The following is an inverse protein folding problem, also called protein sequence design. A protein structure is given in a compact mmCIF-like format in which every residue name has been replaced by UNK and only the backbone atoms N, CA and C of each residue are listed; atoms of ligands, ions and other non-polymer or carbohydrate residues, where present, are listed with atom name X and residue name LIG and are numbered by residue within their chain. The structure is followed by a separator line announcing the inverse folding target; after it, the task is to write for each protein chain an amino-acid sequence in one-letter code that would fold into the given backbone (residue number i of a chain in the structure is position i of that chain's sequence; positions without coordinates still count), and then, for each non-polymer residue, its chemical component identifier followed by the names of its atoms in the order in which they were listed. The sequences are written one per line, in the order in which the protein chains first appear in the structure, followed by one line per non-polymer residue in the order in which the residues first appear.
data_IF_374402119378
#
_entry.id   IF_374402119378
#
_cell.length_a   1.000
_cell.length_b   1.000
_cell.length_c   1.000
_cell.angle_alpha   90.00
_cell.angle_beta   90.00
_cell.angle_gamma   90.00
#
_symmetry.space_group_name_H-M   'P 1'
#
loop_
_entity.id
_entity.type
_entity.pdbx_description
1 polymer ?
#
# COMPACT_ATOMS: atom_id res chain seq x y z
N UNK A 1 81.88 -33.65 -18.44
CA UNK A 1 81.57 -31.65 -18.59
C UNK A 1 80.41 -31.03 -19.03
N UNK A 2 80.79 -31.04 -20.67
CA UNK A 2 79.68 -30.19 -21.35
C UNK A 2 78.15 -30.73 -21.30
N UNK A 3 78.11 -32.26 -21.61
CA UNK A 3 76.82 -32.84 -21.28
C UNK A 3 76.45 -33.09 -20.53
N UNK A 4 76.98 -32.85 -19.21
CA UNK A 4 76.23 -32.41 -17.45
C UNK A 4 75.77 -31.05 -17.61
N UNK A 5 76.49 -30.21 -18.01
CA UNK A 5 75.98 -28.51 -17.93
C UNK A 5 74.83 -28.49 -18.92
N UNK A 6 74.81 -29.39 -19.96
CA UNK A 6 73.35 -28.95 -20.91
C UNK A 6 72.26 -29.76 -20.31
N UNK A 7 72.38 -31.01 -19.35
CA UNK A 7 71.48 -31.21 -18.98
C UNK A 7 70.99 -30.65 -17.68
N UNK A 8 71.52 -29.92 -16.80
CA UNK A 8 71.20 -29.10 -15.92
C UNK A 8 70.12 -27.55 -16.30
N UNK A 9 70.69 -27.19 -17.59
CA UNK A 9 70.17 -25.75 -18.19
C UNK A 9 68.75 -26.71 -18.56
N UNK A 10 68.53 -27.92 -19.41
CA UNK A 10 66.85 -28.22 -19.33
C UNK A 10 66.39 -28.36 -18.42
N UNK A 11 66.65 -29.17 -17.39
CA UNK A 11 66.18 -29.28 -15.87
C UNK A 11 65.85 -27.58 -15.85
N UNK A 12 66.35 -26.23 -15.61
CA UNK A 12 65.97 -25.07 -15.22
C UNK A 12 65.50 -24.77 -15.97
N UNK A 13 65.02 -24.71 -17.68
CA UNK A 13 64.07 -24.67 -18.15
C UNK A 13 62.92 -24.98 -18.66
N UNK A 14 62.83 -26.75 -18.06
CA UNK A 14 61.63 -26.99 -17.82
C UNK A 14 60.85 -26.81 -16.38
N UNK A 15 61.73 -26.69 -15.53
CA UNK A 15 61.36 -26.14 -14.24
C UNK A 15 60.22 -24.97 -14.58
N UNK A 16 61.25 -24.17 -15.04
CA UNK A 16 60.50 -22.69 -15.21
C UNK A 16 59.33 -22.49 -16.02
N UNK A 17 59.52 -23.27 -17.45
CA UNK A 17 58.32 -23.78 -17.99
C UNK A 17 56.66 -24.53 -17.51
N UNK A 18 57.32 -25.30 -16.20
CA UNK A 18 56.09 -25.69 -15.51
C UNK A 18 55.42 -24.94 -14.38
N UNK A 19 56.79 -23.98 -14.05
CA UNK A 19 56.00 -22.78 -13.04
C UNK A 19 55.14 -21.32 -14.01
N UNK A 20 55.43 -21.09 -15.09
CA UNK A 20 54.51 -20.69 -16.02
C UNK A 20 53.76 -21.23 -16.36
N UNK A 21 53.14 -22.32 -16.57
CA UNK A 21 52.21 -23.23 -16.76
C UNK A 21 51.18 -23.24 -15.64
N UNK A 22 51.67 -23.29 -14.36
CA UNK A 22 51.50 -23.54 -13.43
C UNK A 22 50.18 -22.27 -13.06
N UNK A 23 51.15 -21.29 -13.30
CA UNK A 23 50.54 -19.65 -13.05
C UNK A 23 49.27 -19.54 -13.59
N UNK A 24 49.78 -19.78 -15.41
CA UNK A 24 48.65 -19.51 -16.21
C UNK A 24 47.22 -20.77 -16.12
N UNK A 25 47.58 -21.92 -15.68
CA UNK A 25 46.60 -22.23 -14.70
C UNK A 25 45.61 -22.28 -13.35
N UNK A 26 46.40 -21.59 -13.01
CA UNK A 26 45.77 -20.95 -11.41
C UNK A 26 45.21 -19.50 -11.39
N UNK A 27 45.37 -19.29 -12.79
CA UNK A 27 44.94 -17.55 -13.01
C UNK A 27 43.62 -17.93 -13.53
N UNK A 28 43.86 -18.47 -15.00
CA UNK A 28 42.30 -19.16 -15.53
C UNK A 28 41.45 -19.76 -14.25
N UNK A 29 41.89 -20.25 -13.48
CA UNK A 29 40.86 -21.12 -12.04
C UNK A 29 40.03 -19.74 -11.57
N UNK A 30 41.19 -19.13 -11.44
CA UNK A 30 40.86 -17.85 -10.37
C UNK A 30 39.25 -17.07 -11.46
N UNK A 31 39.83 -17.18 -12.58
CA UNK A 31 38.75 -16.52 -13.82
C UNK A 31 37.26 -17.56 -13.68
N UNK A 32 37.63 -18.53 -13.57
CA UNK A 32 36.62 -19.34 -13.87
C UNK A 32 35.63 -19.41 -12.43
N UNK A 33 36.30 -19.13 -11.68
CA UNK A 33 35.72 -19.27 -10.39
C UNK A 33 34.61 -17.88 -10.24
N UNK A 34 35.31 -16.29 -10.86
CA UNK A 34 34.85 -15.28 -10.68
C UNK A 34 33.61 -15.47 -11.38
N UNK A 35 33.56 -16.30 -12.73
CA UNK A 35 32.45 -16.27 -13.39
C UNK A 35 31.69 -16.66 -13.01
N UNK A 36 31.61 -18.08 -12.05
CA UNK A 36 30.33 -18.60 -11.46
C UNK A 36 30.35 -18.03 -10.44
N UNK A 37 30.40 -16.85 -9.37
CA UNK A 37 30.72 -16.01 -8.40
C UNK A 37 28.94 -14.91 -9.03
N UNK A 38 29.76 -14.09 -10.32
CA UNK A 38 28.89 -13.32 -11.06
C UNK A 38 27.55 -13.80 -11.45
N UNK A 39 27.96 -15.38 -12.47
CA UNK A 39 26.29 -16.01 -12.72
C UNK A 39 25.28 -16.09 -11.22
N UNK A 40 25.87 -16.36 -10.01
CA UNK A 40 24.91 -16.74 -9.00
C UNK A 40 24.79 -15.64 -8.44
N UNK A 41 24.90 -14.49 -8.31
CA UNK A 41 25.11 -13.34 -7.82
C UNK A 41 23.62 -12.57 -8.94
N UNK A 42 23.73 -13.06 -10.43
CA UNK A 42 22.44 -12.75 -11.24
C UNK A 42 21.56 -13.05 -11.24
N UNK A 43 21.62 -14.62 -10.76
CA UNK A 43 20.33 -15.61 -10.50
C UNK A 43 19.52 -15.10 -8.96
N UNK A 44 20.60 -15.08 -8.37
CA UNK A 44 19.89 -14.31 -6.79
C UNK A 44 19.00 -13.33 -7.15
N UNK A 45 19.64 -12.15 -7.78
CA UNK A 45 19.28 -10.84 -8.52
C UNK A 45 17.77 -10.99 -9.14
N UNK A 46 17.73 -11.98 -9.88
CA UNK A 46 16.52 -12.29 -10.72
C UNK A 46 15.25 -12.76 -9.99
N UNK A 47 15.86 -14.14 -8.87
CA UNK A 47 14.47 -14.40 -8.51
C UNK A 47 14.51 -13.54 -7.13
N UNK A 48 15.15 -13.38 -6.64
CA UNK A 48 14.32 -11.49 -5.85
C UNK A 48 13.43 -10.54 -6.83
N UNK A 49 14.06 -10.31 -7.70
CA UNK A 49 13.52 -9.37 -8.15
C UNK A 49 11.77 -10.23 -8.55
N UNK A 50 11.92 -11.75 -9.25
CA UNK A 50 10.97 -12.19 -9.62
C UNK A 50 9.67 -12.35 -8.24
N UNK A 51 10.43 -12.34 -7.41
CA UNK A 51 9.44 -12.65 -5.73
C UNK A 51 8.39 -11.47 -5.58
N UNK A 52 9.25 -10.40 -5.54
CA UNK A 52 8.89 -8.79 -5.36
C UNK A 52 7.98 -8.48 -6.36
N UNK A 53 7.86 -9.12 -7.35
CA UNK A 53 7.38 -9.06 -8.70
C UNK A 53 5.64 -9.74 -8.76
N UNK A 54 6.18 -10.98 -8.13
CA UNK A 54 4.61 -11.58 -7.90
C UNK A 54 4.15 -11.33 -6.71
N UNK A 55 4.62 -10.67 -5.73
CA UNK A 55 4.16 -10.27 -4.51
C UNK A 55 3.27 -9.03 -4.62
N UNK A 56 3.80 -8.14 -5.75
CA UNK A 56 3.25 -7.05 -6.07
C UNK A 56 1.96 -7.11 -7.23
N UNK A 57 1.98 -8.29 -8.11
CA UNK A 57 0.78 -8.40 -8.68
C UNK A 57 0.13 -9.09 -8.04
N UNK A 58 -0.26 -9.92 -6.66
CA UNK A 58 -0.99 -10.30 -5.82
C UNK A 58 -1.53 -9.25 -5.11
N UNK A 59 -0.64 -8.17 -4.44
CA UNK A 59 -0.77 -6.90 -3.38
C UNK A 59 -1.94 -6.03 -4.23
N UNK A 60 -1.57 -5.66 -5.57
CA UNK A 60 -1.73 -4.44 -6.19
C UNK A 60 -3.71 -4.36 -6.26
N UNK A 61 -4.36 -5.28 -6.81
CA UNK A 61 -5.76 -5.54 -7.22
C UNK A 61 -6.30 -5.47 -5.55
N UNK A 62 -5.74 -6.10 -4.52
CA UNK A 62 -6.39 -5.69 -2.77
C UNK A 62 -6.08 -4.44 -2.42
N UNK A 63 -4.89 -3.50 -2.96
CA UNK A 63 -4.77 -2.20 -2.69
C UNK A 63 -6.05 -1.37 -3.48
N UNK A 64 -5.96 -1.74 -4.67
CA UNK A 64 -7.35 -0.63 -5.78
C UNK A 64 -8.65 -1.20 -5.28
N UNK A 65 -8.89 -2.51 -4.66
CA UNK A 65 -10.40 -2.88 -4.04
C UNK A 65 -10.30 -2.44 -2.68
N UNK A 66 -9.83 -2.12 -1.85
CA UNK A 66 -9.33 -1.96 -0.65
C UNK A 66 -9.92 0.10 -0.42
N UNK A 67 -9.37 0.35 -1.70
CA UNK A 67 -9.49 2.20 -1.88
C UNK A 67 -10.61 2.54 -2.58
N UNK A 68 -11.40 1.46 -3.51
CA UNK A 68 -12.74 1.62 -3.92
C UNK A 68 -13.70 1.30 -2.54
N UNK A 69 -13.50 0.34 -1.88
CA UNK A 69 -14.69 0.32 -0.89
C UNK A 69 -14.17 1.62 0.06
N UNK A 70 -13.07 2.07 0.67
CA UNK A 70 -13.25 3.09 1.45
C UNK A 70 -13.52 4.66 0.56
N UNK A 71 -12.85 4.42 -1.04
CA UNK A 71 -14.21 6.18 -1.51
C UNK A 71 -15.78 5.96 -1.02
N UNK A 72 -15.86 4.75 -1.60
CA UNK A 72 -17.44 4.33 -1.81
C UNK A 72 -17.93 4.60 -0.06
N UNK A 73 -17.18 3.98 1.18
CA UNK A 73 -17.53 4.50 2.20
C UNK A 73 -17.86 6.09 2.76
N UNK A 74 -16.81 7.17 1.90
CA UNK A 74 -16.83 8.22 2.06
C UNK A 74 -18.04 8.83 1.46
N UNK A 75 -17.98 8.13 -0.01
CA UNK A 75 -19.13 9.02 -0.44
C UNK A 75 -20.68 8.66 0.43
N UNK A 76 -20.87 7.76 0.66
CA UNK A 76 -22.52 7.53 1.89
C UNK A 76 -22.33 8.43 2.89
N UNK A 77 -20.85 8.61 3.60
CA UNK A 77 -20.55 9.73 4.32
C UNK A 77 -21.39 11.19 3.99
N UNK A 78 -21.47 11.37 2.91
CA UNK A 78 -21.45 12.56 2.67
C UNK A 78 -23.47 13.03 3.10
N UNK A 79 -23.44 14.05 3.70
CA UNK A 79 -24.86 14.65 4.36
C UNK A 79 -25.76 14.43 3.75
N UNK A 80 -25.71 14.60 2.15
CA UNK A 80 -26.73 14.67 1.24
C UNK A 80 -27.37 12.85 1.35
N UNK A 81 -26.39 11.77 0.79
CA UNK A 81 -26.54 10.45 0.88
C UNK A 81 -27.22 10.19 2.09
N UNK A 82 -26.33 10.16 3.13
CA UNK A 82 -26.51 9.70 4.95
C UNK A 82 -27.57 10.48 4.86
N UNK A 83 -28.25 11.03 4.43
CA UNK A 83 -29.35 11.75 5.42
C UNK A 83 -30.63 11.04 4.37
N UNK A 84 -30.85 10.93 3.43
CA UNK A 84 -31.93 10.33 2.57
C UNK A 84 -32.18 8.84 2.91
N UNK A 85 -30.80 8.26 2.72
CA UNK A 85 -31.19 6.92 3.12
C UNK A 85 -31.81 6.13 4.65
N UNK A 86 -31.55 7.21 5.40
CA UNK A 86 -32.32 7.21 6.72
C UNK A 86 -33.37 7.68 7.21
N UNK A 87 -33.66 8.67 6.02
CA UNK A 87 -35.25 9.48 6.63
C UNK A 87 -36.30 8.61 6.37
N UNK A 88 -36.58 7.89 5.69
CA UNK A 88 -38.05 7.04 5.60
C UNK A 88 -38.23 6.45 6.53
N UNK A 89 -37.47 5.90 7.45
CA UNK A 89 -37.28 5.06 9.27
C UNK A 89 -37.70 5.75 9.72
N UNK A 90 -37.67 7.14 10.03
CA UNK A 90 -37.42 8.01 10.91
C UNK A 90 -38.96 8.81 11.13
N UNK A 91 -39.03 9.24 12.27
CA UNK A 91 -40.79 10.55 12.50
C UNK A 91 -39.65 11.54 13.16
N UNK A 92 -38.94 11.44 13.82
CA UNK A 92 -38.65 12.20 14.34
C UNK A 92 -36.85 12.70 14.24
N UNK A 93 -36.56 13.96 14.12
CA UNK A 93 -34.84 14.33 14.62
C UNK A 93 -33.98 13.64 15.15
N UNK A 94 -34.44 13.05 16.13
CA UNK A 94 -33.29 12.55 17.29
C UNK A 94 -33.40 11.23 16.69
N UNK A 95 -34.57 10.44 16.37
CA UNK A 95 -33.88 9.02 15.68
C UNK A 95 -33.66 9.33 13.97
N UNK A 96 -33.76 9.98 13.76
CA UNK A 96 -32.84 10.21 12.44
C UNK A 96 -31.96 10.33 12.48
N UNK A 97 -30.86 11.34 13.46
CA UNK A 97 -29.38 11.30 13.68
C UNK A 97 -28.94 9.85 14.23
N UNK A 98 -29.96 9.12 15.12
CA UNK A 98 -29.81 7.64 15.73
C UNK A 98 -29.35 6.48 14.59
N UNK A 99 -30.21 6.61 13.74
CA UNK A 99 -30.10 5.50 12.41
C UNK A 99 -28.93 5.76 11.08
N UNK A 100 -28.82 7.04 11.39
CA UNK A 100 -27.45 7.78 10.80
C UNK A 100 -26.42 7.40 11.53
N UNK A 101 -26.39 7.83 12.73
CA UNK A 101 -25.05 7.60 13.40
C UNK A 101 -24.83 5.82 13.94
N UNK A 102 -25.82 5.07 13.61
CA UNK A 102 -25.66 3.51 13.73
C UNK A 102 -25.30 2.93 12.46
N UNK A 103 -25.66 3.51 11.26
CA UNK A 103 -25.10 3.49 9.91
C UNK A 103 -23.94 3.39 8.87
N UNK A 104 -23.47 4.69 10.11
CA UNK A 104 -22.23 4.99 10.06
C UNK A 104 -21.12 4.33 10.70
N UNK A 105 -21.34 3.15 11.74
CA UNK A 105 -20.66 2.79 12.49
C UNK A 105 -20.71 1.02 12.03
N UNK A 106 -21.76 0.92 11.17
CA UNK A 106 -21.59 -0.36 10.78
C UNK A 106 -21.17 -0.54 9.25
N UNK A 107 -21.15 0.70 8.79
CA UNK A 107 -20.42 0.59 7.48
C UNK A 107 -18.83 0.39 7.71
N UNK A 108 -18.46 1.62 8.79
CA UNK A 108 -16.97 1.29 9.00
C UNK A 108 -16.41 0.34 9.66
N UNK A 109 -17.24 -0.67 10.44
CA UNK A 109 -17.00 -1.84 10.52
C UNK A 109 -16.73 -2.63 9.39
N UNK A 110 -17.57 -2.54 8.38
CA UNK A 110 -17.40 -3.47 7.26
C UNK A 110 -16.35 -3.07 6.58
N UNK A 111 -15.63 -2.12 6.34
CA UNK A 111 -14.42 -1.46 5.80
C UNK A 111 -13.47 -1.60 6.79
N UNK A 112 -13.66 -1.96 8.40
CA UNK A 112 -12.34 -2.46 9.33
C UNK A 112 -10.67 -2.93 8.69
N UNK A 113 -11.31 -3.75 7.60
CA UNK A 113 -10.03 -4.85 7.33
C UNK A 113 -9.27 -3.98 6.03
N UNK A 114 -9.95 -3.48 5.13
CA UNK A 114 -9.65 -2.55 4.32
C UNK A 114 -8.47 -1.37 4.65
N UNK A 115 -7.88 -1.11 6.02
CA UNK A 115 -6.88 -0.61 6.69
C UNK A 115 -5.87 -0.84 6.16
N UNK A 116 -5.50 -2.80 5.84
CA UNK A 116 -4.50 -3.30 5.95
C UNK A 116 -3.51 -2.91 4.84
N UNK A 117 -4.56 -2.65 3.39
CA UNK A 117 -3.97 -2.36 1.80
C UNK A 117 -4.17 -0.84 1.44
N UNK A 118 -4.01 -0.28 2.69
CA UNK A 118 -3.99 1.26 1.88
C UNK A 118 -2.61 2.25 3.42
N UNK A 119 -2.81 3.73 2.66
CA UNK A 119 -1.36 4.30 3.96
C UNK A 119 -2.10 4.76 4.95
N UNK A 120 -0.79 4.59 6.24
CA UNK A 120 -1.65 4.87 7.46
C UNK A 120 -2.15 6.14 7.56
N UNK A 121 -1.55 7.85 6.35
CA UNK A 121 -2.25 8.68 6.12
C UNK A 121 -3.51 8.92 5.83
N UNK A 122 -3.50 8.12 4.78
CA UNK A 122 -5.19 8.05 4.35
C UNK A 122 -6.26 7.21 5.30
N UNK A 123 -5.49 6.51 6.26
CA UNK A 123 -6.83 5.25 7.44
C UNK A 123 -6.45 6.63 7.76
N UNK A 124 -5.82 7.60 8.45
CA UNK A 124 -5.82 8.55 9.61
C UNK A 124 -7.47 9.42 9.18
N UNK A 125 -6.74 9.68 7.61
CA UNK A 125 -7.69 10.80 7.30
C UNK A 125 -9.14 10.17 7.28
N UNK A 126 -9.17 9.24 6.79
CA UNK A 126 -10.66 7.95 6.33
C UNK A 126 -11.08 8.15 8.14
N UNK A 127 -10.85 7.90 9.10
CA UNK A 127 -11.06 8.31 10.49
C UNK A 127 -11.40 9.51 10.55
N UNK A 128 -10.95 10.18 10.12
CA UNK A 128 -11.14 11.58 10.39
C UNK A 128 -12.07 12.44 10.28
N UNK A 129 -12.52 11.73 8.89
CA UNK A 129 -13.72 12.02 8.28
C UNK A 129 -14.77 11.92 8.54
N UNK A 130 -15.20 10.65 9.13
CA UNK A 130 -16.23 9.79 9.72
C UNK A 130 -16.63 10.72 11.25
N UNK A 131 -15.27 11.12 11.71
CA UNK A 131 -15.84 11.82 13.11
C UNK A 131 -16.27 13.08 12.79
N UNK A 132 -15.72 13.96 11.68
CA UNK A 132 -16.15 15.05 11.23
C UNK A 132 -17.80 15.24 11.05
N UNK A 133 -18.03 13.77 10.16
CA UNK A 133 -19.56 13.96 9.93
C UNK A 133 -20.47 13.16 11.25
N UNK A 134 -19.61 12.81 11.55
CA UNK A 134 -20.33 12.27 13.43
C UNK A 134 -20.46 13.59 14.52
N UNK A 135 -19.95 14.25 14.58
CA UNK A 135 -19.62 15.38 15.38
C UNK A 135 -20.70 16.30 14.96
N UNK A 136 -20.70 16.50 13.07
CA UNK A 136 -21.69 17.58 12.40
C UNK A 136 -23.22 17.10 12.53
N UNK A 137 -23.89 15.91 12.96
CA UNK A 137 -24.81 15.16 13.59
C UNK A 137 -25.04 15.54 14.65
N UNK A 138 -24.48 15.22 15.49
CA UNK A 138 -24.64 15.91 16.63
C UNK A 138 -24.83 17.69 17.09
N UNK A 139 -23.96 17.98 16.31
CA UNK A 139 -24.23 19.82 16.42
C UNK A 139 -24.89 20.55 15.78
N UNK A 140 -25.71 19.68 14.42
CA UNK A 140 -26.73 20.15 14.29
C UNK A 140 -28.18 19.49 15.24
N UNK A 141 -28.32 18.05 15.53
CA UNK A 141 -29.28 17.54 16.33
C UNK A 141 -29.16 18.74 17.73
N UNK A 142 -28.37 19.11 18.60
CA UNK A 142 -28.37 20.26 19.37
C UNK A 142 -29.00 21.62 18.95
N UNK A 143 -28.99 21.74 18.11
CA UNK A 143 -29.62 23.22 17.58
C UNK A 143 -31.25 23.01 17.57
N UNK A 144 -31.95 21.94 17.26
CA UNK A 144 -33.45 21.48 17.20
C UNK A 144 -33.81 21.17 18.74
N UNK A 145 -35.18 21.26 18.88
CA UNK A 145 -36.13 21.11 20.18
C UNK A 145 -36.21 19.43 20.23
N UNK A 146 -36.50 19.04 21.48
CA UNK A 146 -36.77 17.45 21.28
C UNK A 146 -37.46 16.89 20.85
N UNK A 147 -38.82 17.48 20.20
CA UNK A 147 -39.81 17.10 19.68
C UNK A 147 -39.77 17.94 17.82
N UNK A 148 -38.25 18.19 17.18
CA UNK A 148 -38.63 18.26 15.65
C UNK A 148 -38.82 17.35 14.99
N UNK A 149 -39.34 17.70 14.31
CA UNK A 149 -39.35 16.77 13.09
C UNK A 149 -38.54 16.37 12.05
N UNK A 150 -38.01 15.85 11.75
CA UNK A 150 -36.65 14.75 11.32
C UNK A 150 -36.61 15.78 9.71
N UNK A 151 -37.84 16.56 8.89
CA UNK A 151 -37.41 17.05 8.02
C UNK A 151 -35.99 18.65 8.35
N UNK A 152 -36.38 19.44 9.59
CA UNK A 152 -35.43 20.02 10.36
C UNK A 152 -33.79 19.76 10.28
N UNK A 153 -34.01 18.51 10.62
CA UNK A 153 -32.66 17.87 11.26
C UNK A 153 -31.94 17.94 9.51
N UNK A 154 -32.62 17.33 8.26
CA UNK A 154 -32.32 16.89 7.44
C UNK A 154 -31.69 18.22 6.46
N UNK A 155 -32.93 19.15 6.71
CA UNK A 155 -31.93 20.90 6.32
C UNK A 155 -31.51 21.50 6.33
N UNK A 156 -31.42 21.09 7.76
CA UNK A 156 -29.40 21.48 8.31
C UNK A 156 -28.49 20.73 7.69
N UNK A 157 -28.80 19.37 7.85
CA UNK A 157 -27.52 18.08 7.07
C UNK A 157 -27.23 18.96 5.34
N UNK A 158 -28.33 18.92 5.01
CA UNK A 158 -27.97 19.43 3.50
C UNK A 158 -27.24 20.86 3.42
N UNK A 159 -27.65 21.70 4.67
CA UNK A 159 -26.57 22.93 4.24
C UNK A 159 -25.12 22.91 4.90
N UNK A 160 -24.61 21.83 5.48
CA UNK A 160 -23.83 21.44 6.29
C UNK A 160 -22.55 21.23 5.18
N UNK A 161 -21.60 21.36 5.46
CA UNK A 161 -20.44 21.22 4.36
C UNK A 161 -19.37 20.32 4.90
N UNK A 162 -18.51 19.41 4.53
CA UNK A 162 -17.73 17.99 5.12
C UNK A 162 -16.25 18.83 4.60
N UNK A 163 -15.31 18.89 4.34
CA UNK A 163 -13.96 18.81 3.77
C UNK A 163 -13.63 17.78 4.03
N UNK A 164 -13.26 16.91 5.08
CA UNK A 164 -12.13 15.79 5.08
C UNK A 164 -12.72 14.89 4.69
N UNK A 165 -13.80 14.31 4.06
CA UNK A 165 -14.49 13.53 3.05
C UNK A 165 -13.69 13.68 1.95
N UNK A 166 -13.78 14.72 1.00
CA UNK A 166 -13.23 15.32 0.00
C UNK A 166 -11.01 14.98 0.01
N UNK A 167 -10.58 15.77 0.79
CA UNK A 167 -9.30 15.61 1.33
C UNK A 167 -9.15 13.76 1.42
N UNK A 168 -9.83 12.97 1.58
CA UNK A 168 -9.45 11.79 2.19
C UNK A 168 -10.15 10.81 0.95
N UNK A 169 -10.93 11.25 -0.08
CA UNK A 169 -11.34 10.53 -0.99
C UNK A 169 -9.60 10.66 -2.20
N UNK A 170 -9.13 12.07 -2.28
CA UNK A 170 -8.45 12.81 -3.07
C UNK A 170 -6.98 12.17 -2.82
N UNK A 171 -6.96 12.01 -1.05
CA UNK A 171 -5.55 11.14 -0.78
C UNK A 171 -5.26 9.75 -1.26
N UNK A 172 -6.45 9.08 -0.77
CA UNK A 172 -6.61 7.32 -1.20
C UNK A 172 -6.32 7.40 -3.20
N UNK A 173 -6.94 8.27 -4.10
CA UNK A 173 -6.18 8.56 -5.41
C UNK A 173 -5.41 8.80 -5.93
N UNK A 174 -4.20 9.68 -5.20
CA UNK A 174 -3.33 9.72 -5.01
C UNK A 174 -2.10 8.69 -4.62
N UNK A 175 -2.89 7.95 -3.46
CA UNK A 175 -1.98 6.60 -3.32
C UNK A 175 -1.91 5.70 -4.65
N UNK A 176 -3.15 5.76 -4.93
CA UNK A 176 -3.84 4.25 -5.82
C UNK A 176 -2.48 5.14 -7.26
N UNK A 177 -2.23 6.32 -8.07
CA UNK A 177 -1.74 6.70 -8.88
C UNK A 177 -0.18 6.69 -8.40
N UNK A 178 -0.12 6.83 -7.45
CA UNK A 178 1.62 6.82 -6.90
C UNK A 178 1.97 4.62 -7.39
N UNK A 179 1.06 4.15 -7.11
CA UNK A 179 1.45 2.47 -7.25
C UNK A 179 1.22 2.14 -8.55
N UNK A 180 0.67 2.75 -9.54
CA UNK A 180 0.38 2.64 -10.98
C UNK A 180 1.63 2.90 -11.99
N UNK A 181 2.15 4.14 -11.52
CA UNK A 181 3.26 4.68 -12.29
C UNK A 181 4.81 3.88 -11.75
#
# INVERSE_FOLDING_TARGET
MFSEILIIVLWFSFIGFFIYQSRQWILSLKQLLQNQNEQLKMVIIASKVDQKTEGFKVMLPLRIQASERLVLFLERLQPQLITSRHMNESTYALDLAQQMLRGIREEFDYNLSQQLFISDTAWQLTKAAKEEVIQMIHINLNKLDKEADKTQLASLMLESEIQLIERAIQLLRDDLNQMTR
#
